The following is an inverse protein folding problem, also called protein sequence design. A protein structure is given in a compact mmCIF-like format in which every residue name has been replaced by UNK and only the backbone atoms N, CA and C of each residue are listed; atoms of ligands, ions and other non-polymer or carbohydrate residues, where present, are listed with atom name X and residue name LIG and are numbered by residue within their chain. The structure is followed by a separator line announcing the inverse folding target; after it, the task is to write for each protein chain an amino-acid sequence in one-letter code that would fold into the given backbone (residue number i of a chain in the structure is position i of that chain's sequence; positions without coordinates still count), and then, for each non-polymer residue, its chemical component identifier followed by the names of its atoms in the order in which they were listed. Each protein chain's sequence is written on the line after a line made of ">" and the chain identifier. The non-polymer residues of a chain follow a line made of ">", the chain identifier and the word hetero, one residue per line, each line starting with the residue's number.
data_IF_533428181234
#
_entry.id   IF_533428181234
#
_cell.length_a   1.000
_cell.length_b   1.000
_cell.length_c   1.000
_cell.angle_alpha   90.00
_cell.angle_beta   90.00
_cell.angle_gamma   90.00
#
_symmetry.space_group_name_H-M   'P 1'
#
loop_
_entity.id
_entity.type
_entity.pdbx_description
1 polymer ?
#
# COMPACT_ATOMS: atom_id res chain seq x y z
N UNK A 1 3.03 -7.19 -28.12
CA UNK A 1 2.92 -6.16 -27.24
C UNK A 1 2.04 -6.72 -26.02
N UNK A 2 0.94 -7.13 -26.39
CA UNK A 2 -0.15 -7.92 -25.70
C UNK A 2 0.12 -8.66 -24.28
N UNK A 3 0.85 -10.01 -25.58
CA UNK A 3 1.35 -11.01 -24.39
C UNK A 3 2.44 -11.40 -22.94
N UNK A 4 2.55 -9.76 -23.53
CA UNK A 4 3.68 -9.31 -22.14
C UNK A 4 2.93 -8.94 -21.20
N UNK A 5 1.95 -7.65 -21.76
CA UNK A 5 1.51 -6.81 -20.64
C UNK A 5 0.40 -8.40 -20.02
N UNK A 6 -0.06 -9.07 -20.36
CA UNK A 6 -0.63 -9.93 -19.95
C UNK A 6 0.12 -10.83 -18.97
N UNK A 7 1.56 -11.26 -19.52
CA UNK A 7 2.20 -12.12 -18.39
C UNK A 7 2.86 -11.25 -17.23
N UNK A 8 2.77 -9.99 -16.92
CA UNK A 8 3.17 -9.07 -15.58
C UNK A 8 1.89 -8.88 -15.39
N UNK A 9 0.85 -8.37 -15.85
CA UNK A 9 -0.42 -8.42 -14.87
C UNK A 9 -0.93 -9.93 -14.17
N UNK A 10 -0.61 -10.96 -14.53
CA UNK A 10 -1.03 -12.34 -13.98
C UNK A 10 0.26 -12.63 -12.90
N UNK A 11 1.24 -12.22 -13.44
CA UNK A 11 1.97 -12.22 -12.69
C UNK A 11 1.97 -11.69 -11.20
N UNK A 12 2.04 -10.53 -11.30
CA UNK A 12 1.34 -9.30 -10.78
C UNK A 12 0.10 -10.02 -9.74
N UNK A 13 -1.07 -10.16 -10.42
CA UNK A 13 -2.09 -11.30 -9.45
C UNK A 13 -1.96 -12.40 -8.93
N UNK A 14 -1.15 -13.07 -9.33
CA UNK A 14 -0.53 -14.75 -8.40
C UNK A 14 0.23 -14.01 -7.23
N UNK A 15 1.05 -13.12 -7.38
CA UNK A 15 1.88 -12.95 -5.91
C UNK A 15 1.08 -11.74 -5.05
N UNK A 16 -0.02 -11.66 -6.05
CA UNK A 16 -1.02 -10.43 -4.75
C UNK A 16 -1.58 -12.25 -4.02
N UNK A 17 -2.30 -13.55 -4.77
CA UNK A 17 -3.28 -13.74 -4.12
C UNK A 17 -2.04 -14.72 -3.39
N UNK A 18 -0.65 -14.68 -3.30
CA UNK A 18 0.39 -15.84 -2.49
C UNK A 18 0.56 -14.51 -1.24
N UNK A 19 1.01 -13.37 -1.64
CA UNK A 19 1.00 -12.67 -0.67
C UNK A 19 -0.01 -12.10 0.51
N UNK A 20 -1.31 -12.07 0.14
CA UNK A 20 -2.18 -11.75 0.90
C UNK A 20 -2.85 -12.90 1.78
N UNK A 21 -2.89 -14.59 1.12
CA UNK A 21 -2.75 -15.66 2.09
C UNK A 21 -1.49 -15.44 3.22
N UNK A 22 -0.64 -15.04 2.70
CA UNK A 22 0.55 -14.81 3.88
C UNK A 22 0.38 -13.99 4.74
N UNK A 23 -0.05 -12.72 4.26
CA UNK A 23 -0.34 -12.03 5.25
C UNK A 23 -1.24 -12.29 6.44
N UNK A 24 -2.59 -12.30 6.04
CA UNK A 24 -3.56 -13.30 6.66
C UNK A 24 -3.14 -14.54 7.75
N UNK A 25 -2.42 -15.62 7.02
CA UNK A 25 -2.44 -16.42 8.11
C UNK A 25 -0.88 -15.73 9.20
N UNK A 26 -0.49 -15.05 8.86
CA UNK A 26 0.88 -14.53 9.58
C UNK A 26 0.09 -13.05 10.39
N UNK A 27 -1.45 -12.46 10.24
CA UNK A 27 -1.67 -11.34 10.76
C UNK A 27 -0.84 -10.01 10.80
N UNK A 28 0.44 -9.97 9.56
CA UNK A 28 1.35 -9.64 9.56
C UNK A 28 1.12 -8.29 8.42
N UNK A 29 0.01 -7.84 8.12
CA UNK A 29 -0.21 -7.00 6.67
C UNK A 29 0.91 -5.58 6.72
N UNK A 30 0.93 -4.97 7.48
CA UNK A 30 1.87 -4.22 7.78
C UNK A 30 3.50 -4.76 6.98
N UNK A 31 4.04 -5.59 7.72
CA UNK A 31 4.85 -6.30 7.40
C UNK A 31 5.04 -6.14 5.86
N UNK A 32 3.61 -6.64 5.50
CA UNK A 32 3.86 -7.31 3.80
C UNK A 32 4.44 -5.87 3.00
N UNK A 33 3.58 -4.88 3.10
CA UNK A 33 3.61 -3.12 2.78
C UNK A 33 5.32 -2.80 2.84
N UNK A 34 5.59 -3.15 4.19
CA UNK A 34 7.09 -2.39 4.76
C UNK A 34 7.96 -3.07 3.42
N UNK A 35 7.77 -4.54 3.49
CA UNK A 35 8.96 -5.13 2.55
C UNK A 35 8.69 -5.28 1.38
N UNK A 36 7.47 -4.95 0.57
CA UNK A 36 7.15 -5.04 -0.98
C UNK A 36 7.68 -3.82 -1.27
N UNK A 37 7.53 -2.16 -0.33
CA UNK A 37 7.49 -0.86 -1.22
C UNK A 37 9.21 -1.03 -1.25
N UNK A 38 9.88 -1.19 -0.63
CA UNK A 38 11.69 -1.36 -1.24
C UNK A 38 11.85 -1.98 -2.58
N UNK A 39 11.45 -2.93 -2.76
CA UNK A 39 11.29 -3.29 -3.69
C UNK A 39 10.51 -3.68 -4.97
N UNK A 40 9.35 -2.57 -4.82
CA UNK A 40 8.97 -1.46 -5.94
C UNK A 40 9.67 -0.68 -6.24
N UNK A 41 11.00 0.43 -5.03
CA UNK A 41 11.32 1.40 -5.42
C UNK A 41 12.78 0.99 -6.38
N UNK A 42 13.16 -0.15 -5.65
CA UNK A 42 14.65 -0.84 -6.24
C UNK A 42 14.27 -1.45 -7.71
N UNK A 43 12.60 -1.82 -7.89
CA UNK A 43 12.49 -2.01 -9.29
C UNK A 43 12.31 -0.14 -10.06
N UNK A 44 11.50 -0.04 -9.49
CA UNK A 44 11.88 1.98 -10.57
C UNK A 44 13.11 2.27 -10.81
N UNK A 45 14.20 2.29 -9.49
CA UNK A 45 15.11 2.62 -9.49
C UNK A 45 16.10 1.50 -11.16
N UNK A 46 16.26 0.62 -11.11
CA UNK A 46 16.17 -0.25 -12.28
C UNK A 46 15.71 0.51 -13.57
N UNK A 47 14.54 0.27 -13.75
CA UNK A 47 14.22 1.30 -14.69
C UNK A 47 14.85 2.56 -15.19
N UNK A 48 15.18 3.56 -14.25
CA UNK A 48 15.60 4.57 -14.25
C UNK A 48 17.52 4.35 -14.73
N UNK A 49 17.44 3.24 -14.63
CA UNK A 49 19.22 2.88 -14.76
C UNK A 49 19.34 2.78 -16.11
N UNK A 50 20.76 2.75 -16.60
CA UNK A 50 21.02 2.73 -18.29
C UNK A 50 22.10 1.08 -18.26
N UNK A 51 20.57 0.23 -18.27
CA UNK A 51 20.40 -1.61 -18.54
C UNK A 51 20.14 -1.70 -19.70
N UNK A 52 20.41 -3.42 -19.63
CA UNK A 52 19.96 -3.98 -20.97
C UNK A 52 18.65 -3.95 -20.46
N UNK A 53 17.76 -4.24 -22.25
CA UNK A 53 16.30 -4.57 -22.17
C UNK A 53 15.83 -5.65 -21.31
N UNK A 54 16.54 -6.87 -21.35
CA UNK A 54 16.29 -8.19 -20.52
C UNK A 54 16.04 -7.66 -19.08
N UNK A 55 17.02 -6.56 -18.57
CA UNK A 55 16.86 -6.10 -16.94
C UNK A 55 15.76 -5.42 -16.27
N UNK A 56 15.75 -3.97 -17.45
CA UNK A 56 14.35 -3.74 -17.96
C UNK A 56 13.01 -4.11 -17.48
N UNK A 57 13.11 -5.80 -18.42
CA UNK A 57 12.06 -6.04 -18.25
C UNK A 57 12.14 -7.33 -16.87
N UNK A 58 13.00 -7.72 -16.58
CA UNK A 58 12.63 -8.20 -14.95
C UNK A 58 12.19 -7.30 -13.92
N UNK A 59 12.58 -5.96 -14.35
CA UNK A 59 12.20 -4.75 -13.25
C UNK A 59 10.74 -4.41 -13.16
N UNK A 60 9.94 -4.56 -14.60
CA UNK A 60 9.05 -4.41 -14.91
C UNK A 60 8.04 -5.58 -13.26
N UNK A 61 8.48 -6.88 -13.67
CA UNK A 61 7.59 -8.28 -12.51
C UNK A 61 7.95 -7.64 -11.17
N UNK A 62 9.00 -7.21 -10.94
CA UNK A 62 9.49 -6.50 -9.06
C UNK A 62 8.45 -5.27 -8.90
N UNK A 63 8.29 -4.51 -10.11
CA UNK A 63 7.22 -3.32 -9.91
C UNK A 63 6.09 -3.60 -9.64
N UNK A 64 5.40 -4.73 -11.11
CA UNK A 64 4.21 -5.26 -11.24
C UNK A 64 3.99 -6.33 -9.52
N UNK A 65 4.73 -6.64 -9.27
CA UNK A 65 4.27 -7.57 -7.95
C UNK A 65 4.02 -7.20 -6.69
N UNK A 66 5.52 -6.16 -6.53
CA UNK A 66 5.26 -5.04 -4.91
C UNK A 66 3.78 -3.85 -4.96
N UNK A 67 3.67 -3.36 -6.62
CA UNK A 67 2.44 -2.74 -6.41
C UNK A 67 0.73 -3.42 -6.17
N UNK A 68 0.78 -4.92 -6.42
CA UNK A 68 0.15 -5.48 -6.43
C UNK A 68 -0.49 -5.69 -4.79
N UNK A 69 0.49 -6.38 -4.46
CA UNK A 69 0.27 -6.76 -2.65
C UNK A 69 0.04 -5.97 -2.12
N UNK A 70 0.97 -4.77 -2.56
CA UNK A 70 0.84 -3.20 -1.53
C UNK A 70 -0.50 -2.80 -1.80
N UNK A 71 -1.09 -2.66 -2.97
CA UNK A 71 -2.71 -2.07 -3.20
C UNK A 71 -3.01 -2.61 -2.58
N UNK A 72 -3.77 -4.19 -2.42
CA UNK A 72 -4.69 -4.96 -1.82
C UNK A 72 -4.19 -5.24 -0.39
N UNK A 73 -3.27 -5.02 0.35
CA UNK A 73 -2.78 -5.22 1.34
C UNK A 73 -2.98 -3.77 2.10
N UNK A 74 -2.86 -2.92 1.44
CA UNK A 74 -3.00 -1.59 1.93
C UNK A 74 -4.52 -1.18 2.25
N UNK A 75 -5.42 -1.45 1.25
CA UNK A 75 -7.20 -1.05 1.90
C UNK A 75 -7.70 -2.26 2.71
N UNK A 76 -6.65 -3.45 2.46
CA UNK A 76 -7.28 -4.40 3.81
C UNK A 76 -6.74 -4.10 5.15
N UNK A 77 -5.77 -3.48 5.29
CA UNK A 77 -5.11 -3.07 6.03
C UNK A 77 -6.07 -1.49 6.81
N UNK A 78 -6.15 -0.88 6.18
CA UNK A 78 -7.41 0.60 6.07
C UNK A 78 -8.13 0.04 6.78
N UNK A 79 -9.21 -1.23 5.91
CA UNK A 79 -10.61 -1.42 6.84
C UNK A 79 -10.59 -2.11 7.98
N UNK A 80 -9.46 -2.47 8.03
CA UNK A 80 -9.73 -3.59 10.02
C UNK A 80 -9.25 -2.47 10.48
N UNK A 81 -8.81 -1.41 10.19
CA UNK A 81 -7.95 -0.42 11.72
C UNK A 81 -9.06 0.77 11.48
N UNK A 82 -10.46 1.25 10.97
CA UNK A 82 -11.21 2.05 11.08
C UNK A 82 -12.11 1.65 11.54
N UNK A 83 -12.82 1.94 12.61
CA UNK A 83 -14.17 1.69 12.94
C UNK A 83 -15.08 3.28 13.44
N UNK A 84 -16.61 2.98 13.38
CA UNK A 84 -17.52 2.02 13.20
C UNK A 84 -17.41 1.99 11.20
N UNK A 85 -18.58 1.36 11.44
CA UNK A 85 -18.70 0.89 9.43
C UNK A 85 -18.92 1.75 8.50
N UNK A 86 -19.81 2.87 9.07
CA UNK A 86 -20.10 3.71 8.42
C UNK A 86 -18.60 4.72 8.19
N UNK A 87 -17.63 5.13 9.10
CA UNK A 87 -16.68 5.98 8.82
C UNK A 87 -15.24 4.79 8.38
N UNK A 88 -16.02 3.56 8.31
CA UNK A 88 -14.70 2.75 7.55
C UNK A 88 -15.39 2.87 6.11
N UNK A 89 -16.35 3.03 5.96
CA UNK A 89 -17.28 3.60 4.04
C UNK A 89 -16.51 4.04 3.51
N UNK A 90 -16.49 5.38 3.96
CA UNK A 90 -16.25 6.88 4.25
C UNK A 90 -14.82 7.05 3.73
N UNK A 91 -14.11 6.33 4.78
CA UNK A 91 -12.57 6.28 4.33
C UNK A 91 -12.42 5.70 3.53
N UNK A 92 -12.32 4.20 3.33
CA UNK A 92 -12.08 3.72 1.78
C UNK A 92 -12.67 4.31 0.55
N UNK A 93 -14.07 5.08 0.59
CA UNK A 93 -14.65 5.57 -0.33
C UNK A 93 -13.60 7.21 -0.91
N UNK A 94 -13.12 7.55 0.14
CA UNK A 94 -11.68 8.87 0.27
C UNK A 94 -10.49 8.33 0.11
N UNK A 95 -10.02 7.10 0.10
CA UNK A 95 -8.50 6.55 -0.51
C UNK A 95 -8.89 5.64 -1.69
N UNK A 96 -9.97 5.44 -2.43
CA UNK A 96 -10.60 4.69 -3.64
C UNK A 96 -10.57 5.92 -4.81
N UNK A 97 -10.62 7.31 -4.35
CA UNK A 97 -11.23 8.42 -4.93
C UNK A 97 -9.64 8.94 -5.19
N UNK A 98 -8.57 9.26 -3.78
CA UNK A 98 -7.84 9.77 -4.17
C UNK A 98 -6.86 8.81 -5.20
N UNK A 99 -6.99 7.62 -5.14
CA UNK A 99 -6.46 6.56 -6.04
C UNK A 99 -6.57 6.78 -7.35
N UNK A 100 -7.58 7.31 -7.48
CA UNK A 100 -8.40 7.33 -9.08
C UNK A 100 -7.44 8.57 -9.64
N UNK A 101 -7.59 9.69 -8.40
CA UNK A 101 -6.71 10.56 -8.96
C UNK A 101 -5.33 10.50 -9.28
N UNK A 102 -4.29 9.65 -8.73
CA UNK A 102 -3.35 9.60 -9.01
C UNK A 102 -3.04 8.41 -10.52
N UNK A 103 -4.35 7.98 -10.66
CA UNK A 103 -3.85 7.11 -11.91
C UNK A 103 -4.41 8.41 -13.19
N UNK A 104 -5.23 9.27 -13.08
CA UNK A 104 -5.14 10.45 -14.39
C UNK A 104 -3.92 11.33 -13.89
N UNK A 105 -3.06 11.55 -13.35
CA UNK A 105 -1.62 11.75 -12.87
C UNK A 105 -0.73 11.15 -13.62
N UNK A 106 -0.88 9.84 -13.55
CA UNK A 106 0.02 8.99 -13.93
C UNK A 106 -0.24 9.13 -15.85
N UNK A 107 -1.65 8.96 -16.06
CA UNK A 107 -1.70 8.93 -18.16
C UNK A 107 -1.13 10.47 -18.44
N UNK A 108 -0.91 11.45 -17.68
CA UNK A 108 -0.15 12.62 -18.03
C UNK A 108 1.06 13.03 -17.86
N UNK A 109 2.11 12.17 -17.23
CA UNK A 109 3.26 11.77 -16.40
C UNK A 109 4.25 10.95 -17.52
N UNK A 110 3.53 9.52 -18.15
CA UNK A 110 3.89 8.53 -19.05
C UNK A 110 3.62 8.82 -20.19
N UNK A 111 4.12 10.08 -20.80
CA UNK A 111 4.13 10.56 -22.49
C UNK A 111 4.92 9.74 -23.48
N UNK A 112 4.44 10.10 -24.60
CA UNK A 112 5.11 8.78 -25.82
C UNK A 112 6.23 9.30 -26.31
N UNK A 113 6.55 10.69 -26.01
CA UNK A 113 7.34 11.52 -26.71
C UNK A 113 9.30 11.42 -25.05
N UNK A 114 8.43 10.73 -24.33
CA UNK A 114 9.65 10.39 -23.37
C UNK A 114 10.19 8.75 -23.44
N UNK A 115 10.02 8.34 -25.02
CA UNK A 115 10.02 7.14 -24.88
C UNK A 115 12.06 6.73 -25.78
N UNK A 116 12.66 6.20 -25.29
CA UNK A 116 11.88 4.93 -24.41
C UNK A 116 12.25 4.42 -22.57
N UNK A 117 12.36 5.58 -22.25
CA UNK A 117 13.27 5.55 -21.10
C UNK A 117 12.14 6.21 -19.58
N UNK A 118 11.61 7.04 -20.21
CA UNK A 118 9.83 7.56 -19.17
C UNK A 118 10.48 7.78 -18.21
N UNK A 119 11.79 8.71 -18.07
CA UNK A 119 12.61 9.17 -16.68
C UNK A 119 11.43 9.97 -15.59
N UNK A 120 10.86 10.74 -16.50
CA UNK A 120 9.55 11.60 -15.58
C UNK A 120 8.82 10.78 -14.67
N UNK A 121 7.99 9.35 -15.28
CA UNK A 121 7.24 9.00 -14.88
C UNK A 121 8.02 7.82 -13.99
N UNK A 122 8.88 7.24 -14.15
CA UNK A 122 9.44 6.42 -13.31
C UNK A 122 9.71 6.82 -12.02
N UNK A 123 10.24 8.06 -12.74
CA UNK A 123 10.95 8.99 -10.99
C UNK A 123 9.85 9.56 -10.39
N UNK A 124 8.53 10.05 -10.63
CA UNK A 124 7.48 10.69 -10.19
C UNK A 124 6.85 8.90 -9.42
N UNK A 125 7.07 8.02 -10.15
CA UNK A 125 6.11 6.53 -9.32
C UNK A 125 7.31 6.49 -8.04
N UNK A 126 8.88 6.08 -8.52
CA UNK A 126 9.93 6.05 -7.31
C UNK A 126 9.69 7.11 -6.17
N UNK A 127 9.43 8.51 -6.38
CA UNK A 127 9.45 9.16 -5.14
C UNK A 127 8.07 8.85 -4.55
N UNK A 128 6.90 9.09 -4.82
CA UNK A 128 5.53 8.53 -4.49
C UNK A 128 5.34 7.53 -3.77
N UNK A 129 6.01 6.04 -4.07
CA UNK A 129 6.70 4.77 -2.98
C UNK A 129 7.31 5.32 -1.99
N UNK A 130 8.14 5.87 -2.24
CA UNK A 130 9.25 6.28 -1.11
C UNK A 130 8.71 6.87 -0.19
N UNK A 131 7.98 8.01 -0.50
CA UNK A 131 7.04 9.22 0.25
C UNK A 131 5.87 7.91 0.86
N UNK A 132 5.24 7.38 0.57
CA UNK A 132 4.50 6.28 0.73
C UNK A 132 4.90 5.23 1.98
N UNK A 133 5.92 4.95 1.90
CA UNK A 133 6.34 4.50 2.30
C UNK A 133 7.25 5.08 4.03
N UNK A 134 7.38 6.09 3.82
CA UNK A 134 7.59 7.02 5.33
C UNK A 134 6.17 7.16 5.82
N UNK A 135 5.05 7.61 4.84
CA UNK A 135 3.82 7.63 5.50
C UNK A 135 3.48 6.47 6.20
N UNK A 136 3.55 5.10 5.98
CA UNK A 136 3.27 3.82 6.55
C UNK A 136 4.03 3.42 7.71
N UNK A 137 5.36 4.02 7.82
CA UNK A 137 5.51 3.69 9.49
C UNK A 137 5.11 5.33 10.44
N UNK A 138 4.94 6.62 10.22
CA UNK A 138 4.13 7.05 10.48
C UNK A 138 2.87 6.96 11.05
N UNK A 139 1.94 6.42 10.35
CA UNK A 139 0.71 5.21 10.41
C UNK A 139 0.81 4.40 11.82
N UNK A 140 2.10 3.67 11.25
CA UNK A 140 2.23 2.51 12.20
C UNK A 140 2.66 2.93 13.66
N UNK A 141 3.46 3.74 13.94
CA UNK A 141 4.00 5.00 15.11
C UNK A 141 2.34 5.35 16.04
N UNK A 142 1.62 5.81 15.01
CA UNK A 142 0.28 6.86 15.09
C UNK A 142 -0.32 5.72 16.07
N UNK A 143 -0.72 4.39 15.57
CA UNK A 143 -2.03 3.34 15.84
C UNK A 143 -0.96 2.57 17.05
N UNK A 144 0.53 2.27 17.12
CA UNK A 144 1.59 2.15 18.47
C UNK A 144 1.38 2.56 20.16
N UNK A 145 1.15 4.48 19.62
CA UNK A 145 0.95 5.20 20.31
C UNK A 145 -0.42 5.24 20.96
N UNK A 146 -1.51 5.31 20.22
CA UNK A 146 -3.16 4.89 20.03
C UNK A 146 -3.06 3.64 21.20
N UNK A 147 -2.63 2.40 20.43
CA UNK A 147 -2.67 1.26 21.70
C UNK A 147 -2.07 1.48 22.56
N UNK A 148 -1.22 2.24 22.98
CA UNK A 148 -0.66 2.29 24.67
C UNK A 148 -1.12 3.24 25.07
N UNK A 149 -2.24 4.31 24.32
CA UNK A 149 -2.87 4.62 25.68
C UNK A 149 -4.02 4.12 25.81
N UNK A 150 -4.56 3.48 24.69
CA UNK A 150 -5.91 2.27 25.32
C UNK A 150 -5.51 1.27 26.11
N UNK A 151 -4.23 0.93 26.35
CA UNK A 151 -4.09 0.22 27.02
C UNK A 151 -4.21 0.84 28.80
N UNK A 152 -3.87 1.96 28.82
CA UNK A 152 -4.01 2.88 30.05
C UNK A 152 -4.97 2.86 30.64
N UNK A 153 -5.71 3.40 29.37
CA UNK A 153 -7.64 3.75 29.58
C UNK A 153 -7.82 2.22 30.66
N UNK A 154 -8.03 0.72 29.81
CA UNK A 154 -8.38 -0.01 30.73
C UNK A 154 -7.87 -0.58 31.80
N UNK A 155 -6.60 -0.17 31.98
CA UNK A 155 -5.86 -0.37 33.35
C UNK A 155 -6.46 0.86 34.54
N UNK A 156 -6.95 1.45 34.04
CA UNK A 156 -7.86 2.76 34.81
C UNK A 156 -9.27 2.67 34.98
N UNK A 157 -9.94 1.24 34.28
CA UNK A 157 -11.16 1.29 34.90
C UNK A 157 -12.44 2.34 33.73
N UNK A 158 -11.87 2.97 32.85
CA UNK A 158 -12.17 3.82 32.25
C UNK A 158 -13.52 2.66 30.96
N UNK A 159 -14.82 3.16 31.72
CA UNK A 159 -16.01 2.17 30.58
C UNK A 159 -16.23 3.46 29.72
N UNK A 160 -16.17 3.29 28.23
CA UNK A 160 -16.72 3.63 27.26
C UNK A 160 -18.20 3.57 26.70
N UNK A 161 -19.30 4.54 26.97
CA UNK A 161 -20.31 3.85 26.25
C UNK A 161 -20.42 3.26 24.93
N UNK A 162 -21.72 2.27 24.80
CA UNK A 162 -21.55 1.73 23.32
C UNK A 162 -21.82 2.80 21.75
N UNK A 163 -22.84 4.02 22.45
CA UNK A 163 -22.87 4.62 21.53
C UNK A 163 -21.53 5.57 21.10
N UNK A 164 -20.53 5.62 21.66
CA UNK A 164 -19.05 6.05 21.72
C UNK A 164 -18.26 5.17 21.06
N UNK A 165 -18.86 3.85 20.48
CA UNK A 165 -17.79 3.07 20.30
C UNK A 165 -16.87 3.13 18.84
N UNK A 166 -16.03 3.57 18.68
CA UNK A 166 -14.85 3.91 17.36
C UNK A 166 -13.84 3.28 17.71
N UNK A 167 -12.79 3.36 16.49
CA UNK A 167 -11.38 2.63 16.60
C UNK A 167 -10.50 3.21 17.49
N UNK A 168 -11.17 4.22 18.61
CA UNK A 168 -10.60 4.99 19.74
C UNK A 168 -11.23 4.42 20.99
N UNK A 169 -11.98 3.07 21.06
CA UNK A 169 -12.62 2.75 22.18
C UNK A 169 -11.75 1.78 22.76
N UNK A 170 -11.64 1.48 23.56
CA UNK A 170 -10.57 0.70 24.60
C UNK A 170 -10.35 -0.37 23.84
N UNK A 171 -11.98 -1.20 23.77
CA UNK A 171 -11.88 -2.82 23.34
C UNK A 171 -11.50 -2.65 22.03
N UNK A 172 -11.23 -1.90 20.97
CA UNK A 172 -11.12 -1.92 19.52
C UNK A 172 -9.65 -1.97 19.64
N UNK A 173 -9.12 -3.19 18.61
CA UNK A 173 -7.81 -3.49 18.90
C UNK A 173 -7.18 -3.04 17.39
N UNK A 174 -5.82 -2.22 17.22
CA UNK A 174 -5.63 -2.00 15.87
C UNK A 174 -4.67 -3.74 15.31
N UNK A 175 -5.16 -3.64 14.27
CA UNK A 175 -4.18 -4.94 13.42
C UNK A 175 -3.04 -4.55 12.84
N UNK A 176 -1.84 -4.91 12.87
CA UNK A 176 -0.20 -4.72 12.72
C UNK A 176 0.07 -5.53 11.45
#
# INVERSE_FOLDING_TARGET
>A
MWAHNLAVNLTGAIFYGVGAILADKYKARFLSIIVMAPVGIIGYAILLSDQKPAVWYFATYLVSASCYIITGTNIAWHSMNVAPDGKRAAGLGIHLGLANIGGIIAGQIYQTQDQPRYFLGHGWSLASIAVAWFGWWVLFWIYKRREAQKSRMIAAGTVVPAAEWTDRAPGFHYQF
#
